data_IF_638553734139
#
_entry.id   IF_638553734139
#
_cell.length_a   1.000
_cell.length_b   1.000
_cell.length_c   1.000
_cell.angle_alpha   90.00
_cell.angle_beta   90.00
_cell.angle_gamma   90.00
#
_symmetry.space_group_name_H-M   'P 1'
#
loop_
_entity.id
_entity.type
_entity.pdbx_description
1 polymer ?
#
# COMPACT_ATOMS: atom_id res chain seq x y z
N UNK A 1 7.95 -20.34 -2.58
CA UNK A 1 7.98 -20.80 -0.90
C UNK A 1 6.70 -21.52 -0.53
N UNK A 2 7.10 -22.75 -0.15
CA UNK A 2 6.47 -23.36 0.43
C UNK A 2 5.48 -23.16 2.16
N UNK A 3 3.98 -22.39 1.59
CA UNK A 3 3.42 -22.32 3.14
C UNK A 3 3.13 -23.15 4.03
N UNK A 4 3.39 -22.79 5.20
CA UNK A 4 2.78 -23.96 6.46
C UNK A 4 1.93 -22.96 7.19
N UNK A 5 0.52 -23.57 7.79
CA UNK A 5 0.41 -23.05 8.90
C UNK A 5 0.60 -23.77 10.25
N UNK A 6 1.37 -22.91 11.27
CA UNK A 6 1.18 -23.62 12.78
C UNK A 6 0.23 -23.56 13.50
N UNK A 7 -0.03 -24.84 14.01
CA UNK A 7 -1.44 -24.70 15.28
C UNK A 7 0.04 -24.11 16.28
N UNK A 8 0.05 -22.40 16.72
CA UNK A 8 0.33 -21.97 17.91
C UNK A 8 -0.09 -20.48 17.92
N UNK A 9 -0.63 -20.06 19.33
CA UNK A 9 -1.10 -18.84 18.84
C UNK A 9 -0.42 -17.51 18.82
N UNK A 10 -0.82 -16.59 18.25
CA UNK A 10 -0.03 -15.48 18.02
C UNK A 10 0.76 -14.68 18.87
N UNK A 11 0.32 -14.78 20.44
CA UNK A 11 0.60 -14.00 21.35
C UNK A 11 2.26 -15.23 21.97
N UNK A 12 2.23 -16.09 21.36
CA UNK A 12 3.13 -17.50 21.50
C UNK A 12 4.57 -16.73 20.32
N UNK A 13 3.12 -16.70 19.36
CA UNK A 13 4.74 -15.99 18.34
C UNK A 13 5.59 -15.29 18.35
N UNK A 14 5.10 -13.69 18.92
CA UNK A 14 5.44 -12.48 19.20
C UNK A 14 6.84 -12.68 20.71
N UNK A 15 5.98 -13.14 21.70
CA UNK A 15 7.09 -13.71 22.74
C UNK A 15 8.49 -14.67 22.26
N UNK A 16 8.21 -15.09 21.13
CA UNK A 16 9.52 -16.26 20.78
C UNK A 16 10.23 -14.67 20.06
N UNK A 17 9.58 -14.24 19.36
CA UNK A 17 10.60 -12.91 18.74
C UNK A 17 10.87 -11.95 19.65
N UNK A 18 10.41 -11.18 20.89
CA UNK A 18 10.87 -11.08 22.40
C UNK A 18 11.96 -11.45 22.60
N UNK A 19 11.83 -12.60 23.06
CA UNK A 19 12.67 -13.76 23.45
C UNK A 19 13.82 -13.86 22.57
N UNK A 20 13.98 -14.13 21.13
CA UNK A 20 14.96 -13.69 20.52
C UNK A 20 15.84 -12.90 20.47
N UNK A 21 15.39 -11.65 20.57
CA UNK A 21 16.45 -10.16 20.84
C UNK A 21 16.78 -10.00 22.08
N UNK A 22 16.32 -10.50 23.07
CA UNK A 22 17.20 -10.78 24.03
C UNK A 22 17.91 -11.58 24.42
N UNK A 23 17.76 -12.75 23.57
CA UNK A 23 18.95 -13.98 23.23
C UNK A 23 20.43 -13.12 22.48
N UNK A 24 19.83 -12.54 21.77
CA UNK A 24 20.71 -11.95 20.39
C UNK A 24 21.25 -10.56 22.14
N UNK A 25 21.18 -9.61 22.27
CA UNK A 25 21.50 -9.33 23.46
C UNK A 25 22.15 -9.49 24.52
N UNK A 26 22.05 -10.57 24.70
CA UNK A 26 22.66 -11.48 26.08
C UNK A 26 24.28 -12.26 25.19
N UNK A 27 24.38 -12.60 23.59
CA UNK A 27 24.76 -13.21 22.77
C UNK A 27 24.33 -14.93 23.28
N UNK A 28 23.59 -14.88 23.25
CA UNK A 28 23.18 -16.34 23.73
C UNK A 28 22.25 -16.88 22.23
N UNK A 29 22.80 -18.44 22.00
CA UNK A 29 21.98 -18.77 21.16
C UNK A 29 20.27 -19.18 20.52
N UNK A 30 19.58 -18.68 20.50
CA UNK A 30 17.89 -18.82 20.51
C UNK A 30 17.83 -20.04 19.83
N UNK A 31 17.44 -21.01 20.28
CA UNK A 31 16.92 -22.10 19.86
C UNK A 31 15.22 -22.46 20.53
N UNK A 32 14.82 -23.78 19.83
CA UNK A 32 13.70 -23.90 20.71
C UNK A 32 13.73 -24.88 21.80
N UNK A 33 14.55 -25.11 22.11
CA UNK A 33 15.03 -26.18 24.11
C UNK A 33 14.88 -24.58 25.24
N UNK A 34 15.62 -23.86 24.28
CA UNK A 34 15.81 -22.39 25.06
C UNK A 34 14.53 -21.70 25.29
N UNK A 35 14.01 -21.54 24.41
CA UNK A 35 12.47 -21.09 24.18
C UNK A 35 11.16 -21.77 25.33
N UNK A 36 11.04 -22.75 24.79
CA UNK A 36 10.53 -24.18 25.68
C UNK A 36 10.69 -23.96 27.18
N UNK A 37 11.89 -24.10 28.04
CA UNK A 37 11.87 -23.66 29.08
C UNK A 37 11.94 -22.60 29.66
N UNK A 38 11.69 -21.28 28.74
CA UNK A 38 12.29 -19.62 29.45
C UNK A 38 10.76 -19.71 29.36
N UNK A 39 9.57 -19.91 28.30
CA UNK A 39 7.92 -19.52 28.48
C UNK A 39 7.17 -20.59 28.85
N UNK A 40 7.90 -21.65 29.69
CA UNK A 40 6.77 -23.12 29.84
C UNK A 40 5.88 -23.24 29.08
N UNK A 41 6.35 -23.98 27.61
CA UNK A 41 6.42 -24.52 26.74
C UNK A 41 6.70 -25.70 26.19
N UNK A 42 6.10 -26.66 25.59
CA UNK A 42 6.61 -28.06 25.04
C UNK A 42 7.80 -27.19 24.04
N UNK A 43 8.63 -28.21 23.50
CA UNK A 43 9.43 -28.15 22.36
C UNK A 43 8.76 -28.03 20.97
N UNK A 44 7.72 -28.87 20.88
CA UNK A 44 6.84 -28.69 20.24
C UNK A 44 6.43 -27.39 19.90
N UNK A 45 5.62 -27.02 20.83
CA UNK A 45 4.91 -25.89 20.83
C UNK A 45 6.19 -24.69 20.45
N UNK A 46 7.15 -24.36 20.92
CA UNK A 46 8.11 -23.76 20.46
C UNK A 46 8.75 -23.89 19.11
N UNK A 47 8.90 -24.82 18.68
CA UNK A 47 8.97 -24.98 17.41
C UNK A 47 8.05 -24.59 16.55
N UNK A 48 6.80 -24.50 16.59
CA UNK A 48 6.00 -24.33 15.72
C UNK A 48 6.03 -22.63 15.65
N UNK A 49 6.05 -22.15 16.91
CA UNK A 49 5.72 -20.54 17.02
C UNK A 49 7.13 -20.06 16.40
N UNK A 50 8.55 -20.51 16.57
CA UNK A 50 9.92 -20.17 15.91
C UNK A 50 9.38 -20.46 14.27
N UNK A 51 8.99 -21.60 14.02
CA UNK A 51 8.45 -21.85 12.61
C UNK A 51 7.15 -20.42 12.07
N UNK A 52 6.34 -20.49 12.71
CA UNK A 52 5.46 -19.14 12.21
C UNK A 52 5.90 -17.96 12.20
N UNK A 53 7.06 -17.25 13.46
CA UNK A 53 7.35 -16.14 13.50
C UNK A 53 8.52 -15.88 12.07
N UNK A 54 8.98 -17.18 11.86
CA UNK A 54 10.27 -16.66 10.57
C UNK A 54 9.17 -16.85 9.27
N UNK A 55 7.80 -17.76 8.90
CA UNK A 55 7.58 -17.21 7.73
C UNK A 55 6.61 -16.20 7.70
N UNK A 56 6.09 -15.96 8.93
CA UNK A 56 5.57 -14.30 9.07
C UNK A 56 6.59 -12.99 8.83
N UNK A 57 7.75 -13.34 8.77
CA UNK A 57 9.39 -12.37 8.47
C UNK A 57 9.13 -11.63 9.83
N UNK A 58 9.16 -12.15 10.68
CA UNK A 58 9.07 -11.54 11.98
C UNK A 58 10.56 -11.01 12.72
N UNK A 59 11.25 -12.18 12.55
CA UNK A 59 12.39 -12.12 13.18
C UNK A 59 12.92 -10.72 12.53
N UNK A 60 12.64 -10.20 11.36
CA UNK A 60 13.46 -9.25 10.73
C UNK A 60 13.37 -7.92 11.51
N UNK A 61 11.94 -8.01 12.00
CA UNK A 61 11.51 -7.01 13.35
C UNK A 61 11.86 -7.29 14.47
N UNK A 62 12.80 -7.65 14.56
CA UNK A 62 12.84 -7.99 16.30
C UNK A 62 13.22 -6.59 17.36
N UNK A 63 13.98 -6.19 16.73
CA UNK A 63 13.93 -5.06 17.98
C UNK A 63 12.66 -4.03 17.95
N UNK A 64 11.99 -3.78 16.79
CA UNK A 64 11.13 -3.01 16.89
C UNK A 64 9.88 -3.86 17.45
N UNK A 65 9.25 -5.13 17.24
CA UNK A 65 9.04 -6.07 18.27
C UNK A 65 8.85 -5.24 19.68
N UNK A 66 10.49 -5.50 20.01
CA UNK A 66 10.84 -5.90 21.83
C UNK A 66 10.35 -4.73 22.09
N UNK A 67 11.26 -3.41 21.68
CA UNK A 67 11.05 -2.03 22.25
C UNK A 67 9.28 -1.53 22.06
N UNK A 68 8.27 -2.42 21.33
CA UNK A 68 7.54 -1.83 20.76
C UNK A 68 6.44 -1.87 22.20
N UNK A 69 5.69 -0.97 22.33
CA UNK A 69 4.32 -0.93 23.25
C UNK A 69 2.98 -2.00 22.30
N UNK A 70 1.96 -3.02 23.41
CA UNK A 70 1.70 -3.66 23.37
C UNK A 70 0.80 -3.46 21.72
N UNK A 71 0.03 -2.02 21.73
CA UNK A 71 -0.63 -1.25 20.09
C UNK A 71 0.43 -1.53 19.21
N UNK A 72 1.52 -1.18 19.47
CA UNK A 72 2.33 -1.41 18.19
C UNK A 72 2.88 -2.56 17.79
N UNK A 73 3.00 -4.01 18.43
CA UNK A 73 3.41 -4.97 18.23
C UNK A 73 2.31 -6.02 17.34
N UNK A 74 0.69 -5.33 18.19
CA UNK A 74 -0.51 -5.91 17.63
C UNK A 74 -0.68 -5.46 15.91
N UNK A 75 -0.20 -4.09 15.54
CA UNK A 75 -0.11 -3.24 14.58
C UNK A 75 0.59 -4.16 13.31
N UNK A 76 2.18 -4.68 13.80
CA UNK A 76 2.86 -5.33 13.48
C UNK A 76 2.74 -6.42 12.66
N UNK A 77 2.18 -7.21 14.06
CA UNK A 77 1.99 -8.65 13.33
C UNK A 77 0.74 -8.63 12.37
N UNK A 78 -0.54 -7.68 12.74
CA UNK A 78 -1.48 -7.61 11.60
C UNK A 78 -0.70 -7.33 10.08
N UNK A 79 0.07 -6.68 10.14
CA UNK A 79 0.83 -5.82 8.78
C UNK A 79 1.16 -7.31 8.38
N UNK A 80 2.38 -8.00 9.27
CA UNK A 80 3.00 -9.46 8.79
C UNK A 80 2.03 -10.72 8.46
N UNK A 81 1.08 -10.44 9.24
CA UNK A 81 -0.10 -11.28 8.92
C UNK A 81 -0.97 -10.93 7.74
N UNK A 82 -1.20 -9.86 7.23
CA UNK A 82 -2.08 -9.60 5.87
C UNK A 82 -0.94 -9.90 4.94
N UNK A 83 0.15 -9.83 5.03
CA UNK A 83 1.42 -10.30 4.09
C UNK A 83 1.05 -11.68 3.72
N UNK A 84 0.59 -12.87 5.16
CA UNK A 84 0.67 -14.06 4.45
C UNK A 84 -0.17 -14.88 3.91
N UNK A 85 0.02 -15.40 2.81
CA UNK A 85 -1.04 -15.61 1.54
C UNK A 85 -2.39 -16.87 2.02
N UNK A 86 -2.06 -17.99 2.99
CA UNK A 86 -2.92 -18.18 3.32
C UNK A 86 -3.63 -17.37 4.26
N UNK A 87 -3.39 -16.60 4.94
CA UNK A 87 -4.26 -15.85 6.21
C UNK A 87 -5.07 -14.95 4.93
N UNK A 88 -4.45 -14.16 3.99
CA UNK A 88 -5.09 -13.23 3.18
C UNK A 88 -6.21 -13.98 2.41
N UNK A 89 -5.61 -14.64 1.55
CA UNK A 89 -7.00 -15.78 0.77
C UNK A 89 -8.14 -16.23 1.54
N UNK A 90 -7.83 -16.88 2.89
CA UNK A 90 -8.71 -16.72 3.71
C UNK A 90 -9.93 -16.24 3.75
N UNK A 91 -9.11 -14.73 3.99
CA UNK A 91 -10.11 -13.52 4.19
C UNK A 91 -10.96 -13.24 3.06
N UNK A 92 -10.22 -13.14 1.82
CA UNK A 92 -10.83 -12.96 0.38
C UNK A 92 -11.84 -13.78 0.42
N UNK A 93 -11.88 -14.86 0.53
CA UNK A 93 -12.99 -16.10 0.50
C UNK A 93 -14.19 -15.95 1.09
N UNK A 94 -13.58 -15.79 2.66
CA UNK A 94 -14.67 -15.16 3.26
C UNK A 94 -15.78 -13.95 2.79
N UNK A 95 -14.68 -13.06 2.28
CA UNK A 95 -15.37 -11.46 1.39
C UNK A 95 -16.35 -11.93 0.38
N UNK A 96 -16.11 -12.95 -0.08
CA UNK A 96 -16.52 -13.33 -1.17
C UNK A 96 -17.91 -14.51 -0.73
N UNK A 97 -18.39 -14.30 0.09
CA UNK A 97 -19.57 -15.19 1.31
C UNK A 97 -18.71 -16.74 0.94
N UNK A 98 -18.20 -17.31 0.29
CA UNK A 98 -17.93 -18.71 1.21
C UNK A 98 -17.65 -18.69 2.46
N UNK A 99 -18.11 -19.94 2.90
CA UNK A 99 -18.14 -20.42 4.87
C UNK A 99 -16.84 -20.15 4.96
N UNK A 100 -17.14 -20.98 6.28
CA UNK A 100 -15.85 -21.06 7.13
C UNK A 100 -15.12 -22.92 6.29
N UNK A 101 -16.07 -23.71 6.10
CA UNK A 101 -15.29 -25.00 5.69
C UNK A 101 -14.52 -24.80 4.25
N UNK A 102 -15.68 -24.18 3.26
CA UNK A 102 -15.11 -24.14 1.97
C UNK A 102 -13.62 -23.32 1.82
N UNK A 103 -13.38 -22.27 2.39
CA UNK A 103 -12.46 -21.06 2.86
C UNK A 103 -11.42 -22.29 2.98
N UNK A 104 -11.41 -22.95 4.34
CA UNK A 104 -10.31 -24.15 4.73
C UNK A 104 -10.22 -24.74 3.55
N UNK A 105 -11.04 -25.66 2.66
CA UNK A 105 -10.95 -26.57 2.22
C UNK A 105 -9.91 -26.06 0.72
N UNK A 106 -10.28 -24.57 0.25
CA UNK A 106 -9.71 -24.32 -0.86
C UNK A 106 -8.27 -23.21 -0.37
N UNK A 107 -7.95 -23.37 0.86
CA UNK A 107 -6.45 -23.11 1.49
C UNK A 107 -5.96 -23.93 1.15
N UNK A 108 -6.53 -25.33 2.17
CA UNK A 108 -5.91 -26.72 2.43
C UNK A 108 -5.37 -26.98 0.84
N UNK A 109 -6.50 -26.84 0.23
CA UNK A 109 -6.04 -27.20 -1.67
C UNK A 109 -4.80 -26.76 -2.25
N UNK A 110 -4.51 -25.35 -1.98
CA UNK A 110 -3.72 -24.63 -2.86
C UNK A 110 -2.82 -24.73 -2.30
N UNK A 111 -2.17 -24.60 -1.33
CA UNK A 111 -0.97 -24.09 -0.22
C UNK A 111 -0.89 -26.07 0.57
N UNK A 112 -0.91 -26.93 0.01
CA UNK A 112 -1.28 -28.40 0.52
C UNK A 112 -0.91 -28.33 1.67
N UNK A 113 -1.86 -28.11 2.53
CA UNK A 113 -1.52 -27.77 3.84
C UNK A 113 -2.51 -29.10 4.75
N UNK A 114 -1.40 -30.09 5.31
CA UNK A 114 -1.63 -31.07 6.12
C UNK A 114 -2.66 -31.03 7.53
N UNK A 115 -3.94 -30.59 7.40
CA UNK A 115 -4.14 -30.33 9.41
C UNK A 115 -5.23 -30.27 9.06
N UNK A 116 -6.30 -30.61 10.41
CA UNK A 116 -7.14 -30.94 10.31
C UNK A 116 -7.90 -29.54 10.18
N UNK A 117 -9.39 -29.58 9.77
CA UNK A 117 -9.76 -28.04 8.93
C UNK A 117 -9.87 -27.42 10.56
N UNK A 118 -10.29 -27.86 11.65
CA UNK A 118 -10.68 -26.97 12.84
C UNK A 118 -9.67 -26.52 13.54
N UNK A 119 -8.25 -26.90 13.22
CA UNK A 119 -7.29 -26.80 13.45
C UNK A 119 -6.43 -25.36 12.89
N UNK A 120 -6.93 -25.62 11.09
CA UNK A 120 -6.22 -24.31 10.63
C UNK A 120 -7.25 -22.99 10.88
N UNK A 121 -8.53 -23.35 11.36
CA UNK A 121 -10.03 -22.48 11.75
C UNK A 121 -9.29 -21.99 12.78
N UNK A 122 -9.22 -22.54 13.70
CA UNK A 122 -9.08 -22.01 15.10
C UNK A 122 -7.52 -21.19 14.77
N UNK A 123 -6.48 -21.40 14.24
CA UNK A 123 -4.97 -21.01 14.16
C UNK A 123 -5.06 -19.56 13.24
N UNK A 124 -6.06 -19.71 12.65
CA UNK A 124 -6.50 -18.33 11.35
C UNK A 124 -7.58 -17.36 12.36
N UNK A 125 -8.40 -18.02 13.30
CA UNK A 125 -8.94 -17.03 13.81
C UNK A 125 -8.37 -16.49 15.27
N UNK A 126 -7.46 -16.86 15.85
CA UNK A 126 -6.40 -16.76 16.50
C UNK A 126 -5.08 -15.89 16.54
N UNK A 127 -4.79 -15.80 15.13
CA UNK A 127 -4.03 -14.62 14.56
C UNK A 127 -4.93 -13.52 14.44
N UNK A 128 -6.28 -14.00 13.46
CA UNK A 128 -6.69 -12.69 12.80
C UNK A 128 -7.45 -12.10 14.19
N UNK A 129 -7.61 -12.44 15.58
CA UNK A 129 -8.43 -11.55 16.43
C UNK A 129 -7.01 -11.11 17.45
N UNK A 130 -5.82 -11.81 17.92
CA UNK A 130 -4.96 -10.95 18.00
C UNK A 130 -4.22 -9.51 17.00
N UNK A 131 -4.85 -9.82 16.16
CA UNK A 131 -4.16 -9.15 14.94
C UNK A 131 -5.30 -7.68 15.31
N UNK A 132 -6.29 -8.10 15.77
CA UNK A 132 -7.63 -7.13 15.42
C UNK A 132 -8.65 -7.23 14.99
N UNK A 133 -8.10 -7.64 13.90
CA UNK A 133 -9.34 -7.98 12.04
C UNK A 133 -10.65 -9.06 12.77
N UNK A 134 -10.88 -9.98 14.10
CA UNK A 134 -11.52 -10.60 14.06
C UNK A 134 -12.15 -10.16 15.76
N UNK A 135 -13.37 -9.76 15.71
CA UNK A 135 -14.07 -9.89 17.28
C UNK A 135 -13.79 -10.54 17.93
N UNK A 136 -13.62 -10.31 19.04
CA UNK A 136 -13.69 -11.44 20.28
C UNK A 136 -14.77 -12.10 20.58
N UNK A 137 -15.39 -12.71 19.97
CA UNK A 137 -16.40 -13.46 19.77
C UNK A 137 -16.45 -15.46 19.83
N UNK A 138 -16.68 -15.97 20.55
CA UNK A 138 -16.76 -17.53 20.84
C UNK A 138 -17.23 -17.97 19.43
N UNK A 139 -16.96 -19.22 19.24
CA UNK A 139 -17.64 -19.91 17.83
C UNK A 139 -17.98 -18.81 16.47
N UNK A 140 -17.82 -17.51 16.63
CA UNK A 140 -18.59 -16.94 15.38
C UNK A 140 -17.27 -16.42 14.73
N UNK A 141 -16.70 -16.27 13.39
CA UNK A 141 -16.32 -15.04 12.65
C UNK A 141 -17.02 -14.04 12.31
N UNK A 142 -16.41 -13.02 13.14
CA UNK A 142 -16.94 -11.47 12.74
C UNK A 142 -15.96 -10.76 12.29
N UNK A 143 -15.66 -10.16 11.44
CA UNK A 143 -15.13 -8.96 11.17
C UNK A 143 -14.82 -7.42 12.22
N UNK A 144 -13.98 -7.49 13.23
CA UNK A 144 -14.44 -6.12 14.30
C UNK A 144 -14.55 -4.98 13.14
N UNK A 145 -15.85 -3.72 13.67
CA UNK A 145 -16.09 -2.62 12.87
C UNK A 145 -15.12 -1.74 12.61
N UNK A 146 -14.95 -1.51 11.26
CA UNK A 146 -14.03 -0.44 10.74
C UNK A 146 -13.04 -1.84 9.81
N UNK A 147 -12.69 -3.05 10.55
CA UNK A 147 -11.97 -3.96 9.40
C UNK A 147 -12.47 -4.37 8.48
N UNK A 148 -12.94 -3.41 7.25
CA UNK A 148 -12.69 -4.07 6.05
C UNK A 148 -11.25 -4.75 5.31
N UNK A 149 -11.22 -5.57 4.65
CA UNK A 149 -9.95 -5.72 3.87
C UNK A 149 -10.49 -5.19 3.08
N UNK A 150 -9.00 -4.17 2.84
CA UNK A 150 -8.81 -3.23 2.11
C UNK A 150 -8.29 -4.32 0.86
N UNK A 151 -9.10 -5.03 0.17
CA UNK A 151 -8.34 -5.79 -0.96
C UNK A 151 -7.83 -4.86 -1.82
N UNK A 152 -6.26 -5.43 -1.63
CA UNK A 152 -5.15 -4.79 -2.74
C UNK A 152 -6.06 -5.39 -4.03
N UNK A 153 -6.61 -6.02 -4.15
CA UNK A 153 -7.67 -7.05 -5.51
C UNK A 153 -8.97 -6.42 -5.56
N UNK A 154 -9.35 -5.39 -4.33
CA UNK A 154 -11.16 -4.34 -5.10
C UNK A 154 -9.93 -3.47 -6.08
N UNK A 155 -10.61 -3.89 -7.33
CA UNK A 155 -10.79 -3.15 -8.53
C UNK A 155 -11.09 -1.87 -7.25
N UNK A 156 -9.90 -0.50 -7.28
CA UNK A 156 -10.70 0.29 -6.67
C UNK A 156 -11.62 0.75 -7.24
N UNK A 157 -12.73 0.60 -6.27
CA UNK A 157 -14.05 0.95 -6.34
C UNK A 157 -13.89 2.26 -6.39
N UNK A 158 -13.99 3.05 -7.08
CA UNK A 158 -13.59 4.27 -7.47
C UNK A 158 -14.79 4.77 -7.61
N UNK A 159 -15.35 5.29 -5.47
CA UNK A 159 -16.78 5.45 -5.52
C UNK A 159 -17.15 6.52 -6.64
N UNK A 160 -18.40 5.69 -6.85
CA UNK A 160 -19.30 6.14 -7.86
C UNK A 160 -19.87 7.52 -7.75
N UNK A 161 -19.17 8.67 -6.66
CA UNK A 161 -19.54 10.00 -6.48
C UNK A 161 -18.20 10.78 -6.20
N UNK A 162 -16.99 10.48 -6.52
CA UNK A 162 -16.29 11.43 -6.51
C UNK A 162 -16.68 12.00 -7.96
N UNK A 163 -17.35 13.62 -8.01
CA UNK A 163 -17.91 14.18 -9.42
C UNK A 163 -16.31 14.77 -9.31
N UNK A 164 -15.81 14.25 -10.84
CA UNK A 164 -14.69 14.84 -11.35
C UNK A 164 -15.03 16.59 -11.28
N UNK A 165 -14.57 17.06 -11.24
CA UNK A 165 -14.27 18.54 -11.14
C UNK A 165 -13.48 19.27 -12.64
N UNK A 166 -14.92 19.24 -13.59
CA UNK A 166 -14.44 19.64 -14.76
C UNK A 166 -13.72 20.99 -15.27
N UNK A 167 -13.25 21.66 -13.98
CA UNK A 167 -12.64 22.55 -13.67
C UNK A 167 -11.01 22.11 -13.66
N UNK A 168 -10.95 21.36 -12.59
CA UNK A 168 -9.49 21.11 -12.03
C UNK A 168 -8.89 20.13 -12.73
N UNK A 169 -7.22 20.64 -12.62
CA UNK A 169 -6.53 20.09 -13.39
C UNK A 169 -5.43 19.76 -12.08
N UNK A 170 -4.87 18.61 -12.03
CA UNK A 170 -4.01 18.23 -10.90
C UNK A 170 -2.63 18.42 -11.72
N UNK A 171 -1.65 18.40 -10.74
CA UNK A 171 -0.13 18.71 -11.54
C UNK A 171 0.71 17.50 -10.14
N UNK A 172 1.13 16.51 -11.20
CA UNK A 172 2.25 15.31 -10.80
C UNK A 172 3.75 16.25 -11.02
N UNK A 173 4.36 16.42 -10.44
CA UNK A 173 5.81 16.97 -10.74
C UNK A 173 6.54 16.62 -9.08
N UNK A 174 7.81 16.81 -9.21
CA UNK A 174 8.53 16.41 -8.41
C UNK A 174 8.80 17.80 -7.51
N UNK A 175 8.77 17.73 -6.19
CA UNK A 175 9.12 18.70 -5.14
C UNK A 175 10.39 19.13 -4.65
N UNK A 176 11.00 19.50 -5.50
CA UNK A 176 13.10 19.52 -5.48
C UNK A 176 12.79 20.82 -5.31
N UNK A 177 14.32 21.42 -5.09
CA UNK A 177 14.86 22.73 -4.96
C UNK A 177 14.90 23.43 -6.48
N UNK A 178 14.88 22.62 -7.50
CA UNK A 178 15.37 22.68 -9.15
C UNK A 178 14.61 24.21 -9.75
N UNK A 179 15.05 25.05 -9.73
CA UNK A 179 14.53 26.28 -10.68
C UNK A 179 14.15 26.07 -11.79
N UNK A 180 14.35 25.40 -12.46
CA UNK A 180 13.49 24.78 -13.79
C UNK A 180 12.01 23.69 -13.56
N UNK A 181 12.24 23.48 -12.58
CA UNK A 181 10.87 22.75 -11.93
C UNK A 181 9.88 23.50 -10.98
N UNK A 182 10.50 24.07 -10.66
CA UNK A 182 9.74 25.62 -9.70
C UNK A 182 8.92 26.60 -11.03
N UNK A 183 10.13 27.53 -11.82
CA UNK A 183 9.92 27.99 -12.67
C UNK A 183 8.66 27.45 -14.15
N UNK A 184 9.11 26.24 -14.32
CA UNK A 184 8.13 25.39 -14.87
C UNK A 184 6.27 25.73 -14.65
N UNK A 185 6.60 25.13 -13.51
CA UNK A 185 5.21 25.03 -12.75
C UNK A 185 4.65 26.54 -12.36
N UNK A 186 5.09 27.45 -11.46
CA UNK A 186 4.81 29.19 -11.51
C UNK A 186 4.81 29.59 -12.05
N UNK A 187 5.13 29.72 -13.72
CA UNK A 187 5.03 30.53 -14.76
C UNK A 187 4.64 29.94 -16.01
N UNK A 188 4.51 28.97 -15.99
CA UNK A 188 4.20 28.33 -17.06
C UNK A 188 3.06 27.65 -16.87
N UNK A 189 2.92 26.69 -16.28
CA UNK A 189 2.00 25.61 -16.12
C UNK A 189 0.73 26.44 -14.84
N UNK A 190 0.83 27.11 -14.45
CA UNK A 190 -0.48 27.26 -13.73
C UNK A 190 -0.75 28.62 -14.00
N UNK A 191 -0.05 29.60 -14.85
CA UNK A 191 -0.68 30.62 -15.59
C UNK A 191 -1.47 29.81 -16.85
N UNK A 192 -0.96 28.96 -17.47
CA UNK A 192 -1.21 29.01 -18.93
C UNK A 192 -2.89 27.65 -18.82
N UNK A 193 -3.10 27.20 -17.59
CA UNK A 193 -4.23 26.32 -17.10
C UNK A 193 -4.90 27.53 -16.87
N UNK A 194 -4.79 28.09 -15.70
CA UNK A 194 -5.28 29.27 -15.67
C UNK A 194 -6.24 29.90 -17.08
N UNK A 195 -4.90 30.50 -17.59
CA UNK A 195 -5.74 31.36 -18.92
C UNK A 195 -6.68 30.21 -19.72
N UNK A 196 -6.71 28.84 -19.78
CA UNK A 196 -7.83 28.60 -20.59
C UNK A 196 -9.14 28.08 -19.80
N UNK A 197 -9.01 29.11 -18.39
CA UNK A 197 -10.51 28.78 -17.85
C UNK A 197 -10.40 27.97 -16.70
N UNK A 198 -9.55 27.19 -16.41
CA UNK A 198 -8.68 25.48 -15.75
C UNK A 198 -8.77 26.29 -14.14
N UNK A 199 -8.64 25.39 -13.07
CA UNK A 199 -7.94 25.40 -11.77
C UNK A 199 -6.78 24.66 -11.49
N UNK A 200 -5.76 25.11 -11.44
CA UNK A 200 -4.15 24.13 -11.31
C UNK A 200 -3.50 24.08 -9.75
N UNK A 201 -3.34 22.59 -9.41
CA UNK A 201 -2.75 22.64 -8.04
C UNK A 201 -1.96 21.09 -7.93
N UNK A 202 -0.90 21.74 -7.32
CA UNK A 202 0.04 20.57 -6.17
C UNK A 202 -0.32 20.27 -5.06
N UNK A 203 -0.28 18.95 -4.32
CA UNK A 203 -0.21 18.74 -3.01
C UNK A 203 -0.01 19.52 -2.03
N UNK A 204 1.52 20.19 -2.47
CA UNK A 204 2.23 21.05 -1.78
C UNK A 204 1.32 22.38 -1.47
N UNK A 205 0.58 22.72 -2.33
CA UNK A 205 0.00 24.03 -2.18
C UNK A 205 -1.31 23.62 -1.08
N UNK A 206 -1.94 22.70 -1.10
CA UNK A 206 -3.02 22.41 -0.08
C UNK A 206 -2.94 22.05 1.24
N UNK A 207 -3.34 22.96 2.55
CA UNK A 207 -3.69 22.43 3.37
C UNK A 207 -4.86 21.30 3.87
N UNK A 208 -4.22 20.06 4.10
CA UNK A 208 -4.89 19.03 4.95
C UNK A 208 -4.69 18.18 6.30
N UNK A 209 -5.20 17.83 6.95
CA UNK A 209 -5.22 16.68 7.49
C UNK A 209 -5.32 14.80 7.53
N UNK A 210 -4.44 14.11 8.01
CA UNK A 210 -4.10 12.96 7.27
C UNK A 210 -2.58 12.35 6.50
N UNK A 211 -3.16 11.78 5.22
CA UNK A 211 -2.11 11.17 4.80
C UNK A 211 -1.86 11.71 2.94
N UNK A 212 -0.94 12.13 3.22
CA UNK A 212 -0.41 12.82 1.86
C UNK A 212 -0.79 12.03 0.28
N UNK A 213 -0.72 10.87 0.40
CA UNK A 213 -1.02 9.61 -0.51
C UNK A 213 -2.55 9.75 -0.77
N UNK A 214 -3.14 9.79 0.43
CA UNK A 214 -4.69 9.76 0.38
C UNK A 214 -5.44 11.03 -0.46
N UNK A 215 -4.74 12.32 -0.35
CA UNK A 215 -4.80 13.60 -0.81
C UNK A 215 -4.36 13.77 -2.61
N UNK A 216 -3.54 12.86 -2.41
CA UNK A 216 -2.91 12.88 -3.99
C UNK A 216 -3.71 12.33 -4.97
N UNK A 217 -4.27 10.66 -4.65
CA UNK A 217 -5.09 10.20 -5.03
C UNK A 217 -6.68 10.49 -4.66
N UNK A 218 -7.08 11.43 -4.07
CA UNK A 218 -8.18 12.26 -4.29
C UNK A 218 -8.30 13.24 -5.07
N UNK A 219 -7.16 14.11 -5.51
CA UNK A 219 -6.95 15.04 -6.08
C UNK A 219 -6.31 14.89 -7.85
N UNK A 220 -6.47 13.61 -7.77
CA UNK A 220 -5.62 12.67 -9.39
C UNK A 220 -7.70 12.07 -9.61
N UNK A 221 -8.29 11.17 -9.03
CA UNK A 221 -9.28 11.13 -8.82
C UNK A 221 -10.71 12.61 -9.10
N UNK A 222 -10.26 13.30 -8.41
CA UNK A 222 -10.91 14.99 -8.69
C UNK A 222 -10.76 15.41 -10.07
N UNK A 223 -9.64 15.75 -10.95
CA UNK A 223 -8.82 16.48 -12.03
C UNK A 223 -9.37 15.79 -12.88
N UNK A 224 -10.17 17.00 -13.93
CA UNK A 224 -10.22 16.28 -15.51
C UNK A 224 -9.75 16.17 -15.61
N UNK A 225 -8.35 16.51 -15.84
CA UNK A 225 -7.03 15.78 -16.22
C UNK A 225 -6.03 16.35 -15.49
N UNK A 226 -4.88 15.85 -16.06
CA UNK A 226 -3.33 15.86 -15.04
C UNK A 226 -2.66 16.21 -16.35
N UNK A 227 -1.57 16.87 -15.28
CA UNK A 227 -0.35 17.42 -15.93
C UNK A 227 0.90 16.60 -15.43
N UNK A 228 1.77 16.09 -16.23
CA UNK A 228 3.15 15.21 -15.16
C UNK A 228 4.17 15.71 -15.83
N UNK A 229 5.23 16.17 -14.84
CA UNK A 229 6.58 16.58 -15.27
C UNK A 229 7.20 15.53 -14.60
N UNK A 230 7.65 14.56 -15.14
CA UNK A 230 8.73 13.70 -15.13
C UNK A 230 10.22 13.53 -14.68
N UNK A 231 10.64 15.27 -15.43
CA UNK A 231 11.70 15.64 -14.93
C UNK A 231 12.19 15.06 -13.26
N UNK A 232 13.70 14.78 -13.83
CA UNK A 232 14.32 14.40 -12.06
C UNK A 232 13.99 12.54 -12.09
N UNK A 233 12.97 12.07 -12.95
CA UNK A 233 12.22 10.83 -12.50
C UNK A 233 12.27 9.61 -11.09
N UNK A 234 11.33 11.08 -10.34
CA UNK A 234 10.92 10.81 -9.05
C UNK A 234 10.36 9.39 -8.86
N UNK A 235 10.64 8.85 -8.11
CA UNK A 235 9.55 7.25 -8.32
C UNK A 235 8.08 7.83 -7.64
N UNK A 236 8.30 8.77 -6.76
CA UNK A 236 6.50 8.90 -6.23
C UNK A 236 5.67 9.58 -7.60
N UNK A 237 6.50 10.42 -8.42
CA UNK A 237 5.77 10.76 -9.41
C UNK A 237 5.24 9.68 -11.02
N UNK A 238 5.94 8.57 -10.60
CA UNK A 238 5.42 7.70 -11.45
C UNK A 238 4.65 6.82 -10.87
N UNK A 239 4.64 6.38 -9.77
CA UNK A 239 3.68 5.76 -8.82
C UNK A 239 1.82 6.77 -9.00
N UNK A 240 2.22 8.09 -8.56
CA UNK A 240 1.32 8.89 -9.58
C UNK A 240 0.52 8.92 -10.63
N UNK A 241 1.48 8.65 -12.02
CA UNK A 241 1.28 8.32 -12.91
C UNK A 241 0.86 7.53 -13.19
N UNK A 242 1.06 6.22 -12.78
CA UNK A 242 0.52 5.40 -13.06
C UNK A 242 -1.16 4.58 -12.12
N UNK A 243 -1.32 5.42 -11.42
CA UNK A 243 -2.46 5.83 -11.03
C UNK A 243 -3.69 6.67 -11.64
N UNK A 244 -2.76 7.54 -12.41
CA UNK A 244 -4.16 8.49 -13.05
C UNK A 244 -4.27 7.71 -14.47
N UNK A 245 -3.32 6.96 -14.57
CA UNK A 245 -3.68 5.83 -15.93
C UNK A 245 -4.26 4.72 -15.58
N UNK A 246 -4.16 4.34 -14.98
CA UNK A 246 -4.97 3.05 -14.22
C UNK A 246 -6.48 3.98 -13.86
N UNK A 247 -7.13 5.09 -13.94
CA UNK A 247 -7.92 5.56 -13.92
C UNK A 247 -8.33 6.29 -15.11
N UNK A 248 -7.46 5.97 -15.94
CA UNK A 248 -8.04 6.82 -17.27
C UNK A 248 -8.06 8.19 -17.56
N UNK A 249 -7.32 8.83 -16.53
CA UNK A 249 -7.28 10.38 -16.51
C UNK A 249 -6.88 10.56 -18.05
N UNK A 250 -7.11 11.64 -18.52
CA UNK A 250 -6.19 12.56 -20.24
C UNK A 250 -5.46 13.11 -19.22
N UNK A 251 -4.26 12.70 -19.28
CA UNK A 251 -2.56 12.88 -18.96
C UNK A 251 -1.75 13.80 -19.92
N UNK A 252 -1.17 14.68 -19.89
CA UNK A 252 -0.19 15.71 -20.39
C UNK A 252 1.57 15.63 -19.47
N UNK A 253 1.38 14.17 -20.57
CA UNK A 253 3.37 14.44 -19.88
C UNK A 253 4.30 15.33 -20.76
N UNK A 254 5.09 15.73 -19.29
CA UNK A 254 5.84 16.61 -19.95
C UNK A 254 7.53 16.40 -19.51
N UNK A 255 8.39 16.83 -19.91
CA UNK A 255 9.72 16.37 -19.60
C UNK A 255 10.88 17.60 -20.03
N UNK A 256 11.93 17.85 -19.14
CA UNK A 256 12.73 18.36 -19.58
C UNK A 256 13.84 18.20 -20.42
N UNK A 257 14.41 17.09 -19.56
CA UNK A 257 15.15 15.83 -20.74
C UNK A 257 14.30 14.56 -20.71
N UNK A 258 14.21 14.23 -22.02
CA UNK A 258 14.07 12.27 -22.17
C UNK A 258 15.10 11.28 -21.82
N UNK A 259 16.18 11.68 -21.37
CA UNK A 259 17.04 10.89 -21.22
C UNK A 259 16.92 10.16 -19.78
N UNK A 260 16.30 10.70 -18.97
CA UNK A 260 15.95 10.33 -17.44
C UNK A 260 14.75 9.45 -17.13
N UNK A 261 14.20 9.36 -18.50
CA UNK A 261 12.65 8.62 -18.10
C UNK A 261 13.04 7.09 -18.40
N UNK A 262 12.71 6.41 -17.47
CA UNK A 262 12.20 5.20 -17.50
C UNK A 262 11.68 4.33 -18.58
N UNK A 263 11.90 3.18 -19.14
CA UNK A 263 11.83 2.43 -20.34
C UNK A 263 10.12 2.28 -20.28
N UNK A 264 9.75 1.77 -19.08
CA UNK A 264 8.44 1.70 -19.28
C UNK A 264 6.77 2.84 -19.63
N UNK A 265 7.48 4.02 -19.46
CA UNK A 265 6.91 5.14 -19.93
C UNK A 265 7.48 6.24 -21.08
N UNK A 266 8.75 5.18 -21.80
CA UNK A 266 9.32 6.19 -22.88
C UNK A 266 8.46 6.80 -23.85
N UNK A 267 7.19 5.94 -24.11
CA UNK A 267 6.91 5.77 -25.25
C UNK A 267 5.60 6.52 -25.76
N UNK A 268 5.17 6.91 -24.16
CA UNK A 268 3.95 8.35 -24.06
C UNK A 268 4.68 9.40 -25.13
N UNK A 269 3.85 10.24 -25.62
CA UNK A 269 3.81 11.40 -26.13
C UNK A 269 3.89 12.72 -25.02
N UNK A 270 5.56 12.81 -24.85
CA UNK A 270 5.93 14.21 -23.99
C UNK A 270 6.37 15.57 -24.31
N UNK A 271 5.71 16.45 -24.01
CA UNK A 271 6.36 17.60 -24.82
C UNK A 271 7.71 17.77 -24.11
N UNK A 272 8.62 17.49 -24.82
CA UNK A 272 9.93 17.55 -24.31
C UNK A 272 10.11 18.95 -24.55
N UNK A 273 10.84 19.68 -23.46
CA UNK A 273 10.80 21.36 -23.64
C UNK A 273 12.35 21.93 -23.05
N UNK A 274 13.05 22.65 -23.48
CA UNK A 274 14.70 22.62 -22.75
C UNK A 274 14.53 24.54 -22.24
N UNK A 275 13.71 25.18 -22.61
CA UNK A 275 13.20 26.34 -21.87
C UNK A 275 11.65 26.76 -21.50
N UNK A 276 11.39 27.72 -20.43
CA UNK A 276 10.12 27.70 -20.21
C UNK A 276 9.09 28.32 -21.43
N UNK A 277 9.81 29.28 -22.56
CA UNK A 277 9.11 29.57 -23.84
C UNK A 277 8.85 28.86 -24.60
N UNK A 278 8.97 27.52 -24.49
CA UNK A 278 8.95 26.36 -25.42
C UNK A 278 7.85 25.77 -24.67
N UNK A 279 7.85 25.61 -23.35
CA UNK A 279 6.69 24.75 -22.69
C UNK A 279 5.90 25.60 -22.82
N UNK A 280 6.47 26.89 -22.76
CA UNK A 280 4.77 27.56 -22.72
C UNK A 280 4.00 27.43 -24.23
N UNK A 281 4.26 27.55 -25.12
CA UNK A 281 3.73 27.57 -26.62
C UNK A 281 3.27 26.24 -26.41
N UNK A 282 4.02 25.02 -26.08
CA UNK A 282 3.92 23.42 -26.30
C UNK A 282 2.53 23.13 -25.45
N UNK A 283 2.79 23.24 -24.56
CA UNK A 283 1.61 23.12 -23.43
C UNK A 283 0.67 23.71 -23.64
N UNK A 284 0.24 25.24 -24.08
CA UNK A 284 -0.58 25.58 -24.39
C UNK A 284 -1.71 25.13 -25.49
N UNK A 285 -1.19 25.00 -26.94
CA UNK A 285 -1.27 24.06 -27.97
C UNK A 285 -1.82 22.82 -27.40
N UNK A 286 -1.39 21.94 -26.73
CA UNK A 286 -1.60 20.65 -26.27
C UNK A 286 -2.67 20.80 -25.81
N UNK A 287 -2.54 21.55 -25.21
CA UNK A 287 -4.11 21.80 -23.81
C UNK A 287 -5.46 21.82 -24.79
N UNK A 288 -5.03 23.32 -25.34
CA UNK A 288 -6.21 23.49 -26.32
C UNK A 288 -6.39 22.42 -27.32
N UNK A 289 -5.79 21.19 -28.09
CA UNK A 289 -5.77 20.59 -29.11
C UNK A 289 -6.70 19.50 -28.35
N UNK A 290 -6.34 19.07 -26.72
CA UNK A 290 -6.55 17.67 -26.42
C UNK A 290 -7.90 17.78 -24.89
N UNK A 291 -8.06 18.71 -24.67
CA UNK A 291 -8.60 19.22 -23.40
C UNK A 291 -9.75 19.85 -24.21
N UNK A 292 -8.96 21.31 -24.46
CA UNK A 292 -10.44 22.68 -24.96
C UNK A 292 -10.21 23.70 -24.00
N UNK A 293 -10.86 24.38 -23.95
CA UNK A 293 -10.81 25.59 -22.98
C UNK A 293 -12.53 25.57 -22.55
N UNK A 294 -12.27 25.57 -20.92
CA UNK A 294 -13.33 25.84 -20.34
C UNK A 294 -13.99 27.03 -20.62
N UNK A 295 -15.14 26.97 -21.20
CA UNK A 295 -15.83 28.49 -21.65
C UNK A 295 -16.70 28.62 -20.29
N UNK A 296 -16.51 29.90 -20.11
CA UNK A 296 -16.81 30.78 -19.11
C UNK A 296 -18.27 31.19 -19.21
#
# INVERSE_FOLDING_TARGET
MKFQIYNVSAKIIVKAVEFSKKCEESNILFNKKLLSSSLNLSEESSRKAIGAAKQLGLFELSEDIYYASQEKKISIFRSKLLEYKPFSDFIELINNEYTNTEAINFIKSIYKINLKNGTILWTILNWGKFAGIFENIRGNLKFKDGFKIINYNQKIEIPKNNKVDDSFCFVIMSYSENLILQNSYKNVIKPIVSLLGYTCERVDEQEFNGHITEKIIDNIKKARFIISDLTEARPNCYYELGIAHGLNKDVIHIVNSISDIHFDVKDFNFIIYKSIKELKEKLKKRIQETIGYLKQ
#
